data_IF_602153545915
#
_entry.id   IF_602153545915
#
_cell.length_a   1.000
_cell.length_b   1.000
_cell.length_c   1.000
_cell.angle_alpha   90.00
_cell.angle_beta   90.00
_cell.angle_gamma   90.00
#
_symmetry.space_group_name_H-M   'P 1'
#
loop_
_entity.id
_entity.type
_entity.pdbx_description
1 polymer ?
#
# COMPACT_ATOMS: atom_id res chain seq x y z
N UNK A 1 -15.74 18.83 12.06
CA UNK A 1 -15.19 19.86 13.54
C UNK A 1 -15.70 19.30 14.98
N UNK A 2 -16.75 18.34 15.12
CA UNK A 2 -16.84 17.72 16.44
C UNK A 2 -16.28 17.55 17.35
N UNK A 3 -15.15 16.31 17.11
CA UNK A 3 -13.92 15.94 17.88
C UNK A 3 -12.66 17.30 18.16
N UNK A 4 -12.76 17.87 17.60
CA UNK A 4 -12.20 19.81 17.28
C UNK A 4 -12.35 20.08 18.53
N UNK A 5 -13.76 20.32 18.65
CA UNK A 5 -14.89 21.02 19.72
C UNK A 5 -14.51 19.93 20.95
N UNK A 6 -14.68 18.73 21.11
CA UNK A 6 -14.51 17.58 22.63
C UNK A 6 -13.56 17.76 22.69
N UNK A 7 -11.94 17.54 22.38
CA UNK A 7 -11.20 17.93 22.47
C UNK A 7 -10.55 19.12 23.04
N UNK A 8 -11.00 20.71 23.00
CA UNK A 8 -10.63 22.16 23.56
C UNK A 8 -11.76 21.56 24.35
N UNK A 9 -12.64 21.49 24.62
CA UNK A 9 -13.37 21.39 26.18
C UNK A 9 -12.75 20.65 26.96
N UNK A 10 -12.03 19.54 27.03
CA UNK A 10 -11.60 18.47 27.49
C UNK A 10 -10.37 19.26 28.36
N UNK A 11 -9.95 19.78 27.32
CA UNK A 11 -8.74 20.74 27.60
C UNK A 11 -8.93 21.75 28.69
N UNK A 12 -9.83 22.58 28.50
CA UNK A 12 -10.52 23.88 29.22
C UNK A 12 -10.74 23.22 30.75
N UNK A 13 -11.77 21.92 30.73
CA UNK A 13 -12.21 20.86 31.96
C UNK A 13 -10.76 20.70 32.72
N UNK A 14 -10.13 20.03 32.13
CA UNK A 14 -8.50 19.77 32.50
C UNK A 14 -7.80 20.81 33.74
N UNK A 15 -7.81 22.06 32.91
CA UNK A 15 -7.39 23.29 33.52
C UNK A 15 -8.10 24.33 33.39
N UNK A 16 -8.84 24.74 34.50
CA UNK A 16 -10.47 26.01 33.80
C UNK A 16 -9.54 27.32 34.41
N UNK A 17 -8.53 27.08 34.54
CA UNK A 17 -7.56 28.96 34.66
C UNK A 17 -7.47 29.39 33.43
N UNK A 18 -7.33 28.26 32.25
CA UNK A 18 -7.03 28.97 31.06
C UNK A 18 -7.58 28.66 30.03
N UNK A 19 -8.49 29.48 29.39
CA UNK A 19 -9.39 29.07 27.85
C UNK A 19 -8.33 28.65 27.27
N UNK A 20 -8.61 27.66 26.54
CA UNK A 20 -7.78 27.35 25.19
C UNK A 20 -8.11 28.18 23.77
N UNK A 21 -7.25 28.68 22.71
CA UNK A 21 -6.93 29.56 22.24
C UNK A 21 -6.61 28.50 21.21
N UNK A 22 -6.78 28.98 19.71
CA UNK A 22 -6.42 28.34 18.43
C UNK A 22 -5.94 29.69 17.40
N UNK A 23 -5.55 29.19 16.63
CA UNK A 23 -4.81 30.07 15.53
C UNK A 23 -5.88 29.97 14.17
N UNK A 24 -6.94 30.58 13.18
CA UNK A 24 -7.78 30.25 12.41
C UNK A 24 -6.94 29.87 11.37
N UNK A 25 -5.50 29.96 10.99
CA UNK A 25 -4.97 29.66 9.62
C UNK A 25 -4.53 28.10 9.30
N UNK A 26 -4.24 27.19 8.66
CA UNK A 26 -4.00 25.89 7.82
C UNK A 26 -3.10 25.40 8.98
N UNK A 27 -4.06 24.43 9.89
CA UNK A 27 -3.14 23.79 10.92
C UNK A 27 -2.85 24.63 12.27
N UNK A 28 -3.36 25.69 12.49
CA UNK A 28 -3.25 26.40 13.45
C UNK A 28 -1.86 27.31 13.57
N UNK A 29 -1.03 27.30 12.11
CA UNK A 29 0.42 27.88 12.30
C UNK A 29 0.14 29.47 12.34
N UNK A 30 -0.92 29.80 11.36
CA UNK A 30 -1.06 31.09 11.43
C UNK A 30 -2.33 31.38 11.38
N UNK A 31 -2.36 33.24 11.38
CA UNK A 31 -3.91 33.58 11.73
C UNK A 31 -3.88 34.63 13.22
N UNK A 32 -4.86 34.82 13.13
CA UNK A 32 -5.51 35.34 14.82
C UNK A 32 -5.74 34.73 15.43
N UNK A 33 -4.79 35.12 16.82
CA UNK A 33 -5.50 33.76 18.22
C UNK A 33 -7.15 34.62 18.47
N UNK A 34 -8.49 33.28 18.49
CA UNK A 34 -9.09 33.44 18.98
C UNK A 34 -9.68 32.60 20.25
N UNK A 35 -10.43 32.54 20.59
CA UNK A 35 -11.39 31.45 21.47
C UNK A 35 -11.56 30.16 20.83
N UNK A 36 -10.69 28.88 21.37
CA UNK A 36 -10.84 27.89 20.50
C UNK A 36 -12.97 27.08 20.30
N UNK A 37 -13.58 27.60 21.65
CA UNK A 37 -14.27 26.53 21.81
C UNK A 37 -15.36 27.95 20.81
N UNK A 38 -15.29 28.65 21.44
CA UNK A 38 -16.04 29.58 20.88
C UNK A 38 -15.73 29.59 19.41
N UNK A 39 -15.09 29.54 18.54
CA UNK A 39 -14.31 29.22 16.86
C UNK A 39 -15.25 28.17 16.54
N UNK A 40 -15.16 26.74 17.19
CA UNK A 40 -15.30 25.49 16.73
C UNK A 40 -17.20 25.57 16.87
N UNK A 41 -17.63 26.43 18.03
CA UNK A 41 -19.03 26.04 17.98
C UNK A 41 -19.69 26.85 17.05
N UNK A 42 -19.02 28.58 16.49
CA UNK A 42 -19.89 29.01 15.58
C UNK A 42 -19.50 28.44 13.54
N UNK A 43 -18.74 28.17 13.71
CA UNK A 43 -18.15 26.93 12.34
C UNK A 43 -18.90 25.50 12.39
N UNK A 44 -19.10 25.04 13.63
CA UNK A 44 -20.45 23.74 14.10
C UNK A 44 -21.59 24.44 13.33
N UNK A 45 -22.27 25.61 14.10
CA UNK A 45 -23.81 26.38 13.35
C UNK A 45 -23.52 26.60 12.04
N UNK A 46 -22.29 27.43 11.24
CA UNK A 46 -22.33 27.60 10.39
C UNK A 46 -23.19 26.35 8.97
N UNK A 47 -21.91 25.21 9.43
CA UNK A 47 -22.28 24.01 8.74
C UNK A 47 -23.16 22.83 9.23
N UNK A 48 -24.08 23.27 10.32
CA UNK A 48 -25.30 22.69 10.24
C UNK A 48 -26.33 24.03 9.61
N UNK A 49 -25.78 25.20 9.44
CA UNK A 49 -26.79 26.12 8.08
C UNK A 49 -27.21 25.67 6.76
N UNK A 50 -25.41 24.92 6.61
CA UNK A 50 -25.31 24.46 5.31
C UNK A 50 -25.53 23.41 4.57
N UNK A 51 -26.19 22.49 6.23
CA UNK A 51 -26.47 21.04 5.92
C UNK A 51 -27.72 21.55 5.76
N UNK A 52 -28.63 22.44 6.32
CA UNK A 52 -29.84 22.58 5.59
C UNK A 52 -30.13 23.08 3.96
N UNK A 53 -28.84 23.84 3.73
CA UNK A 53 -29.41 24.41 2.24
C UNK A 53 -29.05 22.84 1.54
N UNK A 54 -27.54 22.11 1.63
CA UNK A 54 -28.07 20.87 0.70
C UNK A 54 -29.34 19.83 1.12
N UNK A 55 -29.96 19.88 2.17
CA UNK A 55 -31.32 19.40 1.84
C UNK A 55 -32.37 20.05 0.83
N UNK A 56 -32.08 21.33 0.46
CA UNK A 56 -33.08 22.11 -0.49
C UNK A 56 -32.69 21.70 -2.10
N UNK A 57 -31.69 21.18 -2.21
CA UNK A 57 -30.53 20.71 -3.47
C UNK A 57 -30.75 19.08 -3.65
N UNK A 58 -31.45 18.76 -2.47
CA UNK A 58 -31.63 17.27 -2.29
C UNK A 58 -32.80 17.04 -3.27
N UNK A 59 -33.53 18.16 -2.64
CA UNK A 59 -35.03 18.12 -3.50
C UNK A 59 -35.08 18.55 -5.11
N UNK A 60 -33.80 18.99 -5.54
CA UNK A 60 -34.11 19.13 -7.07
C UNK A 60 -33.82 18.26 -7.80
N UNK A 61 -34.73 18.20 -9.11
CA UNK A 61 -34.23 17.09 -10.12
C UNK A 61 -33.81 16.71 -10.84
N UNK A 62 -32.76 17.78 -10.65
CA UNK A 62 -31.24 17.89 -11.62
C UNK A 62 -30.24 17.49 -10.65
N UNK A 63 -30.59 17.07 -9.96
CA UNK A 63 -29.51 16.48 -8.13
C UNK A 63 -29.69 15.26 -8.59
N UNK A 64 -30.72 14.19 -9.06
CA UNK A 64 -30.87 12.95 -9.19
C UNK A 64 -29.82 12.12 -10.00
N UNK A 65 -28.95 11.54 -9.37
CA UNK A 65 -27.82 10.44 -10.14
C UNK A 65 -29.05 9.49 -10.78
N UNK A 66 -28.38 9.19 -12.34
CA UNK A 66 -29.26 8.09 -13.27
C UNK A 66 -28.97 6.72 -12.45
N UNK A 67 -28.91 6.22 -11.22
CA UNK A 67 -28.55 5.15 -10.62
C UNK A 67 -29.43 4.95 -9.67
N UNK A 68 -30.20 3.75 -9.21
CA UNK A 68 -30.84 3.22 -8.49
C UNK A 68 -30.76 1.52 -7.86
N UNK A 69 -31.20 1.87 -6.59
CA UNK A 69 -31.15 0.27 -6.10
C UNK A 69 -32.74 -0.78 -6.34
N UNK A 70 -32.56 -1.52 -6.34
CA UNK A 70 -33.80 -2.27 -6.96
C UNK A 70 -33.86 -3.13 -6.15
N UNK A 71 -35.53 -3.70 -5.49
CA UNK A 71 -35.32 -4.46 -4.80
C UNK A 71 -36.85 -5.49 -5.15
N UNK A 72 -36.12 -6.99 -5.39
CA UNK A 72 -37.28 -7.94 -6.01
C UNK A 72 -37.97 -8.78 -4.83
N UNK A 73 -38.81 -9.24 -4.55
CA UNK A 73 -40.12 -10.07 -3.90
C UNK A 73 -39.16 -11.46 -3.61
N UNK A 74 -38.23 -12.03 -4.20
CA UNK A 74 -37.53 -13.28 -4.52
C UNK A 74 -35.82 -12.90 -4.51
N UNK A 75 -34.67 -14.06 -4.30
CA UNK A 75 -33.99 -14.06 -4.34
C UNK A 75 -33.83 -14.25 -5.63
N UNK A 76 -33.87 -15.27 -5.67
CA UNK A 76 -34.34 -15.53 -7.26
C UNK A 76 -34.37 -14.71 -8.65
N UNK A 77 -35.45 -13.88 -8.53
CA UNK A 77 -35.71 -12.75 -9.06
C UNK A 77 -34.45 -11.66 -9.28
N UNK A 78 -34.20 -11.51 -8.08
CA UNK A 78 -32.47 -10.33 -8.07
C UNK A 78 -31.50 -11.25 -8.67
N UNK A 79 -31.84 -12.51 -8.58
CA UNK A 79 -30.13 -12.97 -9.23
C UNK A 79 -30.50 -13.00 -11.09
N UNK A 80 -31.83 -13.70 -11.45
CA UNK A 80 -32.16 -13.18 -13.06
C UNK A 80 -31.70 -12.02 -13.33
N UNK A 81 -32.00 -10.66 -12.87
CA UNK A 81 -31.85 -9.89 -13.08
C UNK A 81 -30.54 -9.40 -12.97
N UNK A 82 -29.63 -9.93 -11.72
CA UNK A 82 -28.26 -9.16 -11.79
C UNK A 82 -27.20 -9.83 -12.89
N UNK A 83 -27.62 -11.10 -13.65
CA UNK A 83 -27.18 -12.26 -14.31
C UNK A 83 -27.58 -11.62 -15.94
N UNK A 84 -28.34 -11.10 -16.19
CA UNK A 84 -28.98 -10.74 -17.47
C UNK A 84 -29.01 -9.83 -17.88
N UNK A 85 -28.35 -9.50 -19.58
CA UNK A 85 -28.26 -8.37 -20.31
C UNK A 85 -29.70 -7.61 -20.31
N UNK A 86 -30.55 -6.57 -20.04
CA UNK A 86 -31.50 -5.89 -19.67
C UNK A 86 -31.99 -5.45 -21.20
N UNK A 87 -30.74 -4.47 -22.21
CA UNK A 87 -31.11 -4.05 -23.30
C UNK A 87 -30.26 -4.24 -23.95
N UNK A 88 -30.69 -3.81 -25.53
CA UNK A 88 -29.91 -3.80 -26.98
C UNK A 88 -28.40 -3.46 -26.71
N UNK A 89 -28.53 -2.01 -25.73
CA UNK A 89 -26.94 -1.45 -25.83
C UNK A 89 -26.87 -1.87 -24.66
N UNK A 90 -25.70 -2.36 -24.27
CA UNK A 90 -24.83 -3.12 -23.26
C UNK A 90 -24.13 -2.06 -22.33
N UNK A 91 -24.29 -1.01 -22.53
CA UNK A 91 -23.76 -0.07 -21.59
C UNK A 91 -24.99 1.03 -20.86
N UNK A 92 -26.34 0.85 -21.39
CA UNK A 92 -27.70 0.93 -20.60
C UNK A 92 -28.17 0.19 -19.82
N UNK A 93 -28.64 0.36 -18.56
CA UNK A 93 -29.42 -0.67 -17.59
C UNK A 93 -28.46 -1.48 -17.07
N UNK A 94 -27.06 -1.23 -16.85
CA UNK A 94 -26.33 -2.33 -16.35
C UNK A 94 -26.60 -2.67 -14.81
N UNK A 95 -26.68 -3.89 -14.44
CA UNK A 95 -27.32 -4.36 -13.57
C UNK A 95 -25.66 -5.18 -12.49
N UNK A 96 -25.61 -4.55 -11.56
CA UNK A 96 -24.59 -5.40 -10.83
C UNK A 96 -25.24 -5.30 -9.70
N UNK A 97 -24.81 -6.30 -8.43
CA UNK A 97 -24.82 -7.16 -7.50
C UNK A 97 -25.08 -5.99 -6.27
N UNK A 98 -26.25 -5.29 -5.48
CA UNK A 98 -26.07 -4.23 -4.77
C UNK A 98 -25.29 -4.66 -3.56
N UNK A 99 -24.04 -4.33 -3.11
CA UNK A 99 -22.76 -4.62 -1.82
C UNK A 99 -24.41 -4.40 -0.43
N UNK A 100 -23.65 -4.66 0.41
CA UNK A 100 -24.31 -4.38 1.75
C UNK A 100 -24.29 -2.39 1.87
N UNK A 101 -25.58 -2.13 2.50
CA UNK A 101 -25.28 -0.53 2.91
C UNK A 101 -24.25 0.04 3.45
N UNK A 102 -23.40 -1.11 4.54
CA UNK A 102 -22.46 -0.42 5.26
C UNK A 102 -21.13 -0.43 3.90
N UNK A 103 -21.05 -1.54 3.05
CA UNK A 103 -19.91 -1.44 1.98
C UNK A 103 -19.95 -0.64 0.85
N UNK A 104 -21.13 -0.21 0.98
CA UNK A 104 -21.96 1.04 -0.28
C UNK A 104 -20.63 2.50 0.02
N UNK A 105 -19.91 2.35 -1.13
CA UNK A 105 -19.06 4.06 -1.05
C UNK A 105 -19.86 4.87 -1.63
N UNK A 106 -20.56 5.62 -1.17
CA UNK A 106 -21.84 6.94 -1.49
C UNK A 106 -20.93 7.75 -2.19
N UNK A 107 -19.71 8.59 -2.53
CA UNK A 107 -18.96 9.26 -2.94
C UNK A 107 -18.90 8.29 -4.10
N UNK A 108 -18.70 7.71 -4.60
CA UNK A 108 -18.57 6.92 -6.00
C UNK A 108 -19.83 6.94 -7.23
N UNK A 109 -21.06 6.72 -6.21
CA UNK A 109 -22.24 6.83 -7.19
C UNK A 109 -22.74 7.66 -7.89
N UNK A 110 -22.09 9.05 -7.88
CA UNK A 110 -22.56 10.38 -8.44
C UNK A 110 -21.74 10.39 -9.83
N UNK A 111 -20.64 9.55 -9.87
CA UNK A 111 -19.81 9.25 -11.60
C UNK A 111 -20.75 8.96 -12.44
N UNK A 112 -20.61 9.79 -13.55
CA UNK A 112 -21.19 9.13 -14.91
C UNK A 112 -20.20 8.32 -15.37
N UNK A 113 -20.79 7.18 -16.12
CA UNK A 113 -20.05 5.70 -17.27
C UNK A 113 -18.97 6.27 -17.74
N UNK A 114 -19.19 7.06 -18.56
CA UNK A 114 -18.21 7.63 -19.69
C UNK A 114 -16.68 7.92 -18.85
N UNK A 115 -17.14 8.60 -17.70
CA UNK A 115 -16.38 9.11 -16.87
C UNK A 115 -15.26 8.58 -16.22
N UNK A 116 -15.76 7.24 -16.18
CA UNK A 116 -15.43 6.08 -15.56
C UNK A 116 -14.31 5.47 -16.11
N UNK A 117 -13.92 5.32 -17.47
CA UNK A 117 -13.00 5.26 -18.51
C UNK A 117 -12.21 5.80 -18.32
N UNK A 118 -12.13 7.13 -18.73
CA UNK A 118 -10.91 7.90 -18.60
C UNK A 118 -10.18 8.18 -17.29
N UNK A 119 -10.82 8.19 -16.06
CA UNK A 119 -10.31 7.93 -14.90
C UNK A 119 -9.75 6.82 -13.97
N UNK A 120 -10.10 5.66 -14.99
CA UNK A 120 -9.74 4.29 -15.08
C UNK A 120 -8.07 4.61 -15.65
N UNK A 121 -8.10 4.60 -16.60
CA UNK A 121 -7.02 4.82 -17.63
C UNK A 121 -5.89 6.16 -17.04
N UNK A 122 -6.04 6.80 -16.49
CA UNK A 122 -5.48 7.86 -15.73
C UNK A 122 -4.60 7.30 -14.22
N UNK A 123 -5.71 6.52 -14.13
CA UNK A 123 -4.83 5.73 -12.50
C UNK A 123 -4.08 4.46 -13.30
N UNK A 124 -4.35 3.98 -14.45
CA UNK A 124 -3.28 2.89 -14.75
C UNK A 124 -1.96 3.29 -14.96
N UNK A 125 -2.22 4.87 -15.81
CA UNK A 125 -1.07 5.55 -16.29
C UNK A 125 -0.01 6.09 -15.48
N UNK A 126 -0.46 6.80 -14.34
CA UNK A 126 -0.59 6.97 -12.82
C UNK A 126 0.38 5.96 -12.25
N UNK A 127 -0.45 4.67 -12.20
CA UNK A 127 0.47 3.46 -11.43
C UNK A 127 1.69 2.96 -12.04
N UNK A 128 1.96 3.17 -13.28
CA UNK A 128 2.53 2.63 -13.87
C UNK A 128 4.19 3.62 -13.62
N UNK A 129 3.69 5.15 -13.68
CA UNK A 129 4.81 5.88 -13.47
C UNK A 129 5.49 5.87 -12.24
N UNK A 130 4.19 5.43 -11.21
CA UNK A 130 4.21 4.92 -9.54
C UNK A 130 5.47 3.80 -9.67
N UNK A 131 4.98 2.94 -10.50
CA UNK A 131 5.89 1.78 -10.03
C UNK A 131 7.25 2.00 -10.55
N UNK A 132 7.55 2.76 -11.45
CA UNK A 132 8.74 3.01 -12.09
C UNK A 132 9.71 4.22 -11.52
N UNK A 133 9.20 5.27 -11.23
CA UNK A 133 9.87 6.01 -10.01
C UNK A 133 10.06 5.86 -8.66
N UNK A 134 9.32 4.52 -8.15
CA UNK A 134 9.69 4.39 -7.05
C UNK A 134 10.95 3.57 -6.61
N UNK A 135 11.52 3.20 -7.86
CA UNK A 135 12.68 2.46 -7.59
C UNK A 135 14.18 3.24 -7.73
N UNK A 136 14.07 4.76 -7.73
CA UNK A 136 14.60 5.79 -7.10
C UNK A 136 14.84 6.11 -5.95
N UNK A 137 13.56 6.50 -5.14
CA UNK A 137 14.31 6.60 -3.74
C UNK A 137 14.47 5.09 -3.04
N UNK A 138 13.53 4.38 -3.67
CA UNK A 138 14.48 2.87 -3.24
C UNK A 138 15.65 2.43 -2.90
N UNK A 139 16.28 2.41 -4.08
CA UNK A 139 17.30 2.59 -4.35
C UNK A 139 18.50 3.64 -3.79
N UNK A 140 17.95 4.92 -3.39
CA UNK A 140 19.01 5.69 -2.09
C UNK A 140 18.67 5.31 -0.96
N UNK A 141 17.70 4.69 -0.22
CA UNK A 141 17.02 4.43 1.10
C UNK A 141 18.12 3.21 0.77
N UNK A 142 18.41 2.28 -0.21
CA UNK A 142 19.19 0.79 0.10
C UNK A 142 20.55 1.40 -0.06
N UNK A 143 21.11 2.16 -0.62
CA UNK A 143 22.09 3.08 -0.67
C UNK A 143 23.24 3.79 0.85
N UNK A 144 21.79 4.48 1.34
CA UNK A 144 22.25 5.25 2.85
C UNK A 144 21.91 3.47 3.51
N UNK A 145 21.24 2.67 3.50
CA UNK A 145 20.73 1.68 4.61
C UNK A 145 22.94 0.40 4.30
N UNK A 146 23.24 0.69 3.37
CA UNK A 146 24.51 0.05 3.30
C UNK A 146 25.88 0.54 4.31
N UNK A 147 26.66 0.31 4.76
CA UNK A 147 27.52 0.35 5.97
C UNK A 147 28.60 1.50 4.95
N UNK A 148 28.90 1.11 3.55
CA UNK A 148 30.01 2.66 2.86
C UNK A 148 28.70 3.37 2.43
N UNK A 149 27.76 3.74 2.63
CA UNK A 149 26.85 4.87 2.38
C UNK A 149 26.71 5.59 4.06
N UNK A 150 26.37 4.43 4.69
CA UNK A 150 26.79 5.25 6.62
C UNK A 150 28.02 5.54 7.04
N UNK A 151 28.82 5.34 6.37
CA UNK A 151 30.21 5.69 6.77
C UNK A 151 30.66 7.27 6.28
N UNK A 152 29.83 7.66 4.74
CA UNK A 152 30.12 8.38 4.62
C UNK A 152 29.44 9.61 4.87
N UNK A 153 27.80 9.48 5.12
CA UNK A 153 26.81 10.08 5.17
C UNK A 153 26.92 10.65 6.68
N UNK A 154 27.58 9.80 7.56
CA UNK A 154 27.28 9.95 8.76
C UNK A 154 28.80 9.35 9.63
N UNK A 155 29.74 10.43 9.47
CA UNK A 155 31.02 9.99 9.78
C UNK A 155 31.63 9.72 11.41
N UNK A 156 30.47 10.23 12.67
CA UNK A 156 30.42 10.27 13.76
C UNK A 156 29.85 8.88 14.27
N UNK A 157 29.06 8.04 13.46
CA UNK A 157 28.84 6.33 13.79
C UNK A 157 30.26 5.42 13.43
N UNK A 158 30.83 5.90 12.49
CA UNK A 158 32.31 5.08 12.73
C UNK A 158 33.00 3.95 14.01
N UNK A 159 32.62 4.94 15.04
CA UNK A 159 33.06 4.29 16.17
C UNK A 159 32.10 3.35 16.67
N UNK A 160 30.76 3.41 16.09
CA UNK A 160 29.99 2.52 17.13
C UNK A 160 29.90 1.47 16.01
N UNK A 161 30.34 1.37 14.59
CA UNK A 161 29.62 0.20 13.22
C UNK A 161 31.21 -0.66 13.34
N UNK A 162 31.95 -0.07 13.59
CA UNK A 162 33.50 -0.71 13.97
C UNK A 162 33.30 -2.23 14.60
N UNK A 163 32.21 -2.00 15.65
CA UNK A 163 31.73 -3.34 16.37
C UNK A 163 31.27 -4.10 15.80
N UNK A 164 31.55 -5.68 15.16
CA UNK A 164 31.82 -6.52 14.13
C UNK A 164 30.31 -7.42 14.78
N UNK A 165 29.45 -6.97 15.59
CA UNK A 165 28.26 -7.39 16.22
C UNK A 165 27.22 -6.30 15.24
N UNK A 166 27.46 -5.15 15.59
CA UNK A 166 26.84 -3.78 14.72
C UNK A 166 27.09 -3.91 13.79
N UNK A 167 27.88 -4.00 13.24
CA UNK A 167 27.95 -3.96 11.36
C UNK A 167 27.40 -5.05 11.00
N UNK A 168 27.45 -6.24 11.34
CA UNK A 168 26.37 -7.52 11.12
C UNK A 168 25.12 -7.25 10.84
N UNK A 169 24.75 -6.78 12.20
CA UNK A 169 23.03 -6.29 12.15
C UNK A 169 22.92 -5.34 11.39
N UNK A 170 23.45 -4.41 11.39
CA UNK A 170 23.13 -3.50 10.51
C UNK A 170 23.31 -3.62 8.65
N UNK A 171 23.95 -4.35 8.13
CA UNK A 171 24.22 -4.95 6.96
C UNK A 171 23.25 -5.92 6.68
N UNK A 172 22.83 -6.57 7.66
CA UNK A 172 21.53 -7.47 7.38
C UNK A 172 20.19 -7.15 7.57
N UNK A 173 20.02 -6.37 8.87
CA UNK A 173 18.53 -6.17 9.17
C UNK A 173 18.26 -4.89 8.70
N UNK A 174 19.05 -3.48 8.37
CA UNK A 174 18.61 -2.04 8.33
C UNK A 174 18.26 -1.76 6.73
N UNK A 175 18.35 -2.86 5.78
CA UNK A 175 17.69 -2.23 4.41
C UNK A 175 16.25 -2.75 4.60
N UNK A 176 16.48 -4.42 5.19
CA UNK A 176 14.75 -4.46 5.39
C UNK A 176 13.87 -3.73 6.12
N UNK A 177 14.52 -2.92 7.12
CA UNK A 177 13.67 -2.09 8.00
C UNK A 177 13.71 -0.55 7.08
N UNK A 178 14.43 -0.44 6.60
CA UNK A 178 14.11 0.93 5.95
C UNK A 178 13.71 0.91 5.03
N UNK A 179 13.45 -0.61 3.96
CA UNK A 179 12.70 -0.28 3.17
C UNK A 179 10.92 -0.79 3.61
N UNK A 180 10.68 -1.31 4.78
CA UNK A 180 9.45 -1.43 5.24
C UNK A 180 8.85 -0.34 5.70
N UNK A 181 9.38 0.93 6.60
CA UNK A 181 9.26 2.29 6.42
C UNK A 181 8.22 2.60 5.34
N UNK A 182 9.04 2.79 3.90
CA UNK A 182 8.73 3.41 2.72
C UNK A 182 7.70 2.75 2.64
N UNK A 183 7.45 1.40 2.50
CA UNK A 183 6.63 0.50 1.69
C UNK A 183 4.88 0.70 2.87
N UNK A 184 5.17 0.98 4.30
CA UNK A 184 4.04 1.65 5.12
C UNK A 184 2.86 2.51 4.73
N UNK A 185 4.03 3.70 3.87
CA UNK A 185 2.77 4.50 3.56
C UNK A 185 2.21 4.38 1.56
N UNK A 186 2.84 3.20 1.20
CA UNK A 186 2.21 3.17 -0.28
C UNK A 186 0.98 2.32 -0.25
N UNK A 187 0.15 1.61 0.38
CA UNK A 187 -1.25 0.84 0.29
C UNK A 187 -1.85 2.33 0.49
N UNK A 188 -1.90 2.92 1.51
CA UNK A 188 -2.63 4.26 1.64
C UNK A 188 -2.53 5.44 0.05
N UNK A 189 -1.80 5.45 -0.73
CA UNK A 189 -1.43 5.75 -2.00
C UNK A 189 -2.26 5.04 -2.78
N UNK A 190 -2.25 3.59 -2.47
CA UNK A 190 -2.88 2.87 -3.89
C UNK A 190 -4.54 3.04 -3.66
N UNK A 191 -4.83 3.21 -1.80
CA UNK A 191 -6.01 3.10 -2.15
C UNK A 191 -6.89 4.49 -2.25
N UNK A 192 -5.92 5.86 -2.25
CA UNK A 192 -6.49 6.76 -2.63
C UNK A 192 -6.47 6.30 -4.09
N UNK A 193 -5.77 5.67 -4.71
CA UNK A 193 -5.71 5.97 -6.51
C UNK A 193 -6.97 5.23 -6.56
N UNK A 194 -7.27 3.85 -5.93
CA UNK A 194 -8.49 3.29 -6.69
C UNK A 194 -9.76 4.19 -5.91
N UNK A 195 -9.98 4.57 -4.93
CA UNK A 195 -10.98 5.79 -4.55
C UNK A 195 -11.37 6.35 -6.06
N UNK A 196 -10.36 7.46 -6.49
CA UNK A 196 -10.53 8.25 -7.81
C UNK A 196 -10.77 7.44 -8.92
N UNK A 197 -10.42 6.10 -8.80
CA UNK A 197 -11.37 5.27 -10.54
C UNK A 197 -13.03 5.34 -10.06
N UNK A 198 -13.38 5.15 -8.71
CA UNK A 198 -14.76 5.41 -9.07
C UNK A 198 -15.56 3.67 -8.83
N UNK A 199 -15.18 3.13 -7.89
CA UNK A 199 -15.50 2.18 -7.40
C UNK A 199 -16.80 2.01 -6.60
N UNK A 200 -18.08 1.39 -6.77
CA UNK A 200 -18.97 2.14 -5.44
C UNK A 200 -18.90 1.09 -4.11
N UNK A 201 -18.48 0.19 -4.19
CA UNK A 201 -18.20 -0.67 -2.72
C UNK A 201 -17.09 -0.59 -2.38
N UNK A 202 -16.70 -0.55 -0.99
CA UNK A 202 -15.37 -0.88 -0.50
C UNK A 202 -14.60 -1.82 -0.28
N UNK A 203 -15.44 -3.07 -0.49
CA UNK A 203 -15.13 -4.55 -1.04
C UNK A 203 -14.44 -4.42 -2.12
N UNK A 204 -14.78 -3.66 -3.37
CA UNK A 204 -14.18 -4.07 -4.51
C UNK A 204 -13.16 -2.83 -4.74
N UNK A 205 -13.08 -1.67 -3.78
CA UNK A 205 -12.16 -0.72 -3.39
C UNK A 205 -10.87 -1.36 -2.92
N UNK A 206 -11.12 -2.54 -2.08
CA UNK A 206 -9.52 -3.27 -1.19
C UNK A 206 -9.15 -3.82 -2.22
N UNK A 207 -9.87 -5.24 -2.83
CA UNK A 207 -9.45 -5.91 -3.94
C UNK A 207 -8.77 -5.51 -5.11
N UNK A 208 -9.49 -3.91 -5.59
CA UNK A 208 -8.34 -3.59 -6.55
C UNK A 208 -7.15 -2.59 -6.18
N UNK A 209 -7.31 -2.00 -5.16
CA UNK A 209 -5.87 -1.61 -4.22
C UNK A 209 -5.09 -2.67 -3.95
N UNK A 210 -5.48 -4.11 -3.31
CA UNK A 210 -4.64 -4.56 -3.28
C UNK A 210 -4.17 -5.66 -4.95
N UNK A 211 -4.60 -5.57 -5.48
CA UNK A 211 -4.10 -6.07 -6.94
C UNK A 211 -2.95 -4.89 -7.66
N UNK A 212 -3.79 -4.31 -7.30
CA UNK A 212 -2.66 -2.66 -7.51
C UNK A 212 -0.80 -3.06 -6.88
N UNK A 213 -1.25 -3.23 -5.59
CA UNK A 213 -0.20 -3.41 -4.78
C UNK A 213 0.80 -4.38 -5.14
N UNK A 214 -0.07 -5.90 -5.37
CA UNK A 214 0.87 -6.90 -6.24
C UNK A 214 1.29 -6.46 -7.33
N UNK A 215 0.65 -5.98 -8.39
CA UNK A 215 1.43 -5.36 -9.53
C UNK A 215 3.21 -5.00 -9.42
N UNK A 216 2.24 -4.24 -8.23
CA UNK A 216 3.95 -3.34 -7.87
C UNK A 216 4.96 -4.24 -6.74
N UNK A 217 4.88 -5.46 -5.78
CA UNK A 217 5.46 -5.94 -5.79
C UNK A 217 6.02 -7.12 -6.26
N UNK A 218 5.42 -7.02 -7.33
CA UNK A 218 5.79 -7.93 -8.04
C UNK A 218 7.05 -7.41 -9.02
N UNK A 219 6.57 -6.21 -9.84
CA UNK A 219 7.72 -5.77 -10.46
C UNK A 219 9.28 -5.10 -9.79
N UNK A 220 8.79 -4.25 -8.50
CA UNK A 220 9.60 -3.67 -8.22
C UNK A 220 10.42 -4.50 -7.10
N UNK A 221 9.96 -5.58 -6.00
CA UNK A 221 10.47 -6.66 -5.17
C UNK A 221 11.17 -8.03 -5.56
N UNK A 222 10.36 -8.18 -7.00
CA UNK A 222 10.86 -9.90 -7.73
C UNK A 222 11.36 -9.43 -8.73
N UNK A 223 10.99 -8.54 -9.81
CA UNK A 223 11.54 -8.38 -11.23
C UNK A 223 12.66 -7.14 -10.95
N UNK A 224 12.61 -6.33 -10.50
CA UNK A 224 13.60 -5.58 -10.49
C UNK A 224 14.77 -5.71 -9.65
N UNK A 225 14.47 -6.91 -8.61
CA UNK A 225 16.05 -7.16 -7.82
C UNK A 225 16.61 -8.53 -8.60
N UNK A 226 15.99 -9.23 -9.25
CA UNK A 226 16.58 -9.99 -10.49
C UNK A 226 17.13 -9.12 -11.36
N UNK A 227 16.83 -8.01 -12.65
CA UNK A 227 17.19 -7.45 -13.01
C UNK A 227 18.71 -6.62 -12.86
N UNK A 228 18.24 -6.11 -11.75
CA UNK A 228 19.56 -5.22 -11.18
C UNK A 228 20.48 -6.59 -10.20
N UNK A 229 20.39 -7.14 -10.39
CA UNK A 229 21.15 -8.33 -9.71
C UNK A 229 22.16 -8.65 -10.98
N UNK A 230 21.14 -8.89 -12.24
CA UNK A 230 22.02 -9.50 -13.56
C UNK A 230 22.90 -8.25 -14.15
N UNK A 231 22.04 -7.05 -13.66
CA UNK A 231 22.49 -5.89 -14.66
C UNK A 231 24.13 -5.61 -13.42
N UNK A 232 24.42 -5.85 -11.98
CA UNK A 232 25.05 -5.32 -11.44
C UNK A 232 26.58 -6.61 -12.06
N UNK A 233 26.02 -7.83 -11.94
CA UNK A 233 27.20 -8.78 -12.49
C UNK A 233 27.89 -8.90 -13.74
N UNK A 234 26.81 -8.15 -14.18
CA UNK A 234 27.55 -8.15 -16.01
C UNK A 234 28.91 -7.32 -15.88
N UNK A 235 27.92 -5.71 -15.47
CA UNK A 235 29.05 -4.39 -14.74
C UNK A 235 30.20 -5.23 -14.48
N UNK A 236 30.22 -6.26 -13.29
CA UNK A 236 31.54 -6.85 -12.62
C UNK A 236 32.29 -7.29 -13.60
N UNK A 237 31.66 -8.38 -14.43
CA UNK A 237 32.43 -8.78 -15.61
C UNK A 237 33.17 -7.85 -16.54
N UNK A 238 32.36 -6.87 -17.15
CA UNK A 238 32.88 -6.08 -17.87
C UNK A 238 33.93 -4.88 -17.41
N UNK A 239 33.78 -4.80 -15.85
CA UNK A 239 34.66 -3.83 -15.25
C UNK A 239 36.25 -4.70 -14.98
N UNK A 240 36.04 -6.09 -14.71
CA UNK A 240 37.38 -6.82 -14.02
C UNK A 240 38.03 -7.65 -14.97
N UNK A 241 36.97 -8.14 -16.31
CA UNK A 241 37.51 -8.56 -17.22
C UNK A 241 38.21 -7.62 -18.85
N UNK A 242 39.79 -8.01 -19.11
CA UNK A 242 39.84 -7.21 -19.59
C UNK A 242 39.58 -7.57 -21.00
N UNK A 243 39.58 -6.40 -22.37
CA UNK A 243 39.05 -6.89 -23.68
C UNK A 243 39.66 -7.93 -24.19
N UNK A 244 40.49 -8.50 -24.17
CA UNK A 244 41.63 -9.27 -24.62
C UNK A 244 41.12 -10.64 -25.03
N UNK A 245 39.97 -11.30 -24.21
CA UNK A 245 39.14 -12.71 -24.29
C UNK A 245 38.04 -12.72 -24.69
N UNK A 246 37.58 -12.14 -26.03
CA UNK A 246 36.92 -12.14 -27.34
C UNK A 246 37.27 -12.93 -27.87
N UNK A 247 36.96 -14.86 -27.58
CA UNK A 247 37.08 -15.51 -28.73
C UNK A 247 35.51 -15.10 -29.49
N UNK A 248 35.99 -14.44 -30.58
CA UNK A 248 35.21 -13.98 -31.43
C UNK A 248 35.66 -15.25 -32.73
N UNK A 249 34.75 -16.22 -33.17
CA UNK A 249 35.05 -16.29 -34.09
C UNK A 249 35.22 -15.94 -35.50
N UNK A 250 36.83 -16.05 -36.38
CA UNK A 250 36.79 -15.11 -37.06
C UNK A 250 35.60 -14.80 -38.23
N UNK A 251 34.86 -13.99 -38.77
CA UNK A 251 34.06 -14.21 -39.63
C UNK A 251 34.16 -12.40 -40.15
N UNK A 252 34.47 -12.37 -41.22
CA UNK A 252 34.38 -11.10 -41.91
C UNK A 252 33.22 -11.10 -42.75
N UNK A 253 33.27 -9.25 -42.76
CA UNK A 253 32.21 -8.33 -43.67
C UNK A 253 30.49 -9.13 -43.25
N UNK A 254 30.38 -8.25 -42.71
CA UNK A 254 29.00 -7.54 -43.83
C UNK A 254 28.25 -6.38 -42.02
N UNK A 255 28.23 -5.26 -42.51
CA UNK A 255 27.92 -3.99 -41.69
C UNK A 255 26.30 -3.86 -41.07
N UNK A 256 25.52 -5.06 -41.23
CA UNK A 256 24.08 -5.06 -41.01
C UNK A 256 23.20 -6.09 -40.41
N UNK A 257 24.46 -7.34 -40.97
CA UNK A 257 24.69 -8.64 -39.48
C UNK A 257 25.33 -8.37 -38.31
N UNK A 258 25.90 -7.18 -38.06
CA UNK A 258 26.71 -7.50 -36.85
C UNK A 258 25.78 -6.98 -35.66
N UNK A 259 24.41 -6.12 -36.46
CA UNK A 259 23.67 -5.91 -34.98
C UNK A 259 22.69 -6.62 -34.53
N UNK A 260 22.69 -7.76 -35.42
CA UNK A 260 21.91 -8.95 -34.84
C UNK A 260 22.49 -10.32 -34.59
N UNK A 261 24.18 -10.29 -34.87
CA UNK A 261 24.87 -10.77 -34.14
C UNK A 261 25.24 -10.56 -32.87
N UNK A 262 25.20 -9.32 -32.90
CA UNK A 262 25.65 -8.49 -30.84
C UNK A 262 24.07 -8.87 -30.51
N UNK A 263 22.62 -8.86 -31.22
CA UNK A 263 22.05 -9.15 -30.40
C UNK A 263 21.75 -10.57 -30.42
N UNK A 264 22.00 -11.51 -31.23
CA UNK A 264 21.92 -12.98 -30.79
C UNK A 264 22.96 -13.59 -29.68
N UNK A 265 23.89 -13.13 -29.59
CA UNK A 265 25.06 -13.16 -28.59
C UNK A 265 25.03 -12.69 -27.39
N UNK A 266 24.10 -11.67 -27.23
CA UNK A 266 23.43 -11.00 -25.99
C UNK A 266 22.53 -11.67 -25.73
N UNK A 267 21.57 -12.03 -27.08
CA UNK A 267 20.22 -13.20 -26.11
C UNK A 267 20.63 -14.48 -26.17
N UNK A 268 22.05 -15.04 -26.45
CA UNK A 268 22.55 -16.46 -25.84
C UNK A 268 22.92 -16.74 -24.39
N UNK A 269 23.79 -14.81 -23.82
CA UNK A 269 24.50 -15.02 -22.73
C UNK A 269 23.44 -14.67 -21.72
N UNK A 270 22.45 -13.60 -22.38
CA UNK A 270 21.41 -13.23 -21.13
C UNK A 270 20.68 -14.21 -20.08
N UNK A 271 20.49 -15.80 -21.04
CA UNK A 271 19.93 -16.60 -20.16
C UNK A 271 20.54 -17.36 -19.32
N UNK A 272 22.18 -17.34 -19.79
CA UNK A 272 23.18 -18.08 -18.78
C UNK A 272 23.69 -17.19 -17.78
N UNK A 273 23.34 -16.32 -17.54
CA UNK A 273 23.87 -15.25 -16.38
C UNK A 273 22.50 -14.94 -15.82
N UNK A 274 21.33 -14.93 -16.41
CA UNK A 274 20.01 -15.23 -14.91
C UNK A 274 20.10 -16.33 -14.97
N UNK A 275 20.25 -17.44 -15.56
CA UNK A 275 20.69 -18.55 -14.72
C UNK A 275 21.53 -19.09 -13.38
N UNK A 276 22.95 -18.51 -13.12
CA UNK A 276 23.19 -18.22 -12.35
C UNK A 276 22.97 -17.03 -11.57
N UNK A 277 22.42 -15.50 -11.97
CA UNK A 277 22.20 -14.73 -10.57
C UNK A 277 20.53 -15.28 -10.17
N UNK A 278 20.19 -15.92 -11.09
CA UNK A 278 18.77 -16.21 -9.58
C UNK A 278 18.98 -16.61 -8.74
N UNK A 279 19.70 -18.12 -8.47
CA UNK A 279 19.61 -18.59 -6.99
C UNK A 279 20.91 -17.68 -6.27
N UNK A 280 21.82 -16.68 -6.87
CA UNK A 280 22.45 -15.76 -5.92
C UNK A 280 21.53 -14.99 -5.18
N UNK A 281 20.27 -14.19 -5.87
CA UNK A 281 19.74 -13.96 -5.31
C UNK A 281 18.48 -14.53 -4.07
N UNK A 282 18.81 -15.51 -3.96
CA UNK A 282 17.82 -16.32 -3.04
C UNK A 282 18.21 -16.07 -1.60
N UNK A 283 19.43 -15.93 -1.15
CA UNK A 283 20.23 -15.27 -0.11
C UNK A 283 19.47 -14.01 0.20
N UNK A 284 19.18 -12.87 -0.72
CA UNK A 284 18.24 -12.03 -0.19
C UNK A 284 17.04 -11.68 0.21
N UNK A 285 16.35 -12.98 -0.68
CA UNK A 285 14.78 -12.79 -0.33
C UNK A 285 14.70 -13.88 1.03
N UNK A 286 15.80 -14.60 1.09
CA UNK A 286 15.50 -15.14 2.94
C UNK A 286 15.58 -14.10 3.68
N UNK A 287 16.68 -13.24 3.55
CA UNK A 287 16.79 -11.87 4.78
C UNK A 287 15.43 -11.26 4.58
N UNK A 288 14.84 -11.06 3.43
CA UNK A 288 13.65 -10.08 3.11
C UNK A 288 12.57 -11.15 3.98
N UNK A 289 12.17 -12.15 3.62
CA UNK A 289 11.25 -13.45 4.58
C UNK A 289 11.49 -13.20 6.02
N UNK A 290 12.40 -13.30 6.39
CA UNK A 290 12.72 -12.75 7.63
C UNK A 290 12.07 -11.81 8.50
N UNK A 291 12.46 -10.31 7.58
CA UNK A 291 12.67 -9.30 8.30
C UNK A 291 11.45 -8.87 8.34
N UNK A 292 10.62 -8.50 6.59
CA UNK A 292 9.29 -8.40 6.55
C UNK A 292 8.35 -9.39 7.19
N UNK A 293 8.54 -10.52 6.29
CA UNK A 293 7.63 -11.94 6.83
C UNK A 293 7.21 -12.02 8.54
N UNK A 294 8.71 -12.66 8.82
CA UNK A 294 8.36 -13.16 10.63
C UNK A 294 8.48 -11.83 11.53
N UNK A 295 9.21 -10.91 10.99
CA UNK A 295 8.68 -9.87 12.49
C UNK A 295 8.08 -8.81 12.06
N UNK A 296 7.29 -8.79 10.96
CA UNK A 296 6.32 -8.33 10.37
C UNK A 296 4.74 -8.90 11.07
N UNK A 297 4.83 -10.16 10.47
CA UNK A 297 3.43 -10.65 11.58
C UNK A 297 3.70 -10.86 13.16
N UNK A 298 5.32 -11.05 13.74
CA UNK A 298 5.32 -10.88 15.05
C UNK A 298 4.89 -9.39 15.40
N UNK A 299 5.29 -8.40 14.67
CA UNK A 299 4.91 -6.88 15.35
C UNK A 299 3.38 -6.86 15.07
N UNK A 300 2.63 -7.43 14.15
CA UNK A 300 1.01 -6.88 13.81
C UNK A 300 0.84 -7.92 15.22
N UNK A 301 1.03 -9.02 16.04
CA UNK A 301 0.29 -9.27 16.91
C UNK A 301 0.34 -8.26 18.30
N UNK A 302 0.65 -7.41 17.82
CA UNK A 302 1.15 -6.31 19.33
C UNK A 302 0.16 -5.22 18.81
N UNK A 303 -0.37 -5.21 17.45
CA UNK A 303 -1.18 -4.02 16.79
C UNK A 303 -1.07 -2.91 17.63
N UNK A 304 0.37 -2.02 17.04
CA UNK A 304 0.79 -1.31 17.89
C UNK A 304 0.05 0.39 17.46
N UNK A 305 -0.44 0.38 16.43
CA UNK A 305 -1.61 1.58 15.40
C UNK A 305 -2.51 1.29 15.92
N UNK A 306 -3.52 0.52 16.19
CA UNK A 306 -4.77 1.07 17.05
C UNK A 306 -4.68 1.32 18.82
N UNK A 307 -3.50 0.14 19.18
CA UNK A 307 -3.07 0.70 20.48
C UNK A 307 -2.68 2.16 20.57
N UNK A 308 -2.07 2.67 19.64
CA UNK A 308 -1.16 4.10 20.43
C UNK A 308 -2.80 4.88 20.14
N UNK A 309 -3.20 4.71 18.89
CA UNK A 309 -4.19 5.61 18.27
C UNK A 309 -5.63 5.43 19.62
N UNK A 310 -6.05 4.47 20.32
CA UNK A 310 -6.57 3.72 21.55
C UNK A 310 -6.04 5.26 22.33
N UNK A 311 -5.56 4.85 23.02
CA UNK A 311 -4.35 6.05 23.95
C UNK A 311 -4.48 7.52 24.08
N UNK A 312 -4.24 7.75 22.75
CA UNK A 312 -4.31 9.09 21.94
C UNK A 312 -6.02 9.50 22.34
N UNK A 313 -6.91 8.58 21.47
CA UNK A 313 -8.33 9.17 21.63
C UNK A 313 -8.72 9.05 23.06
N UNK A 314 -8.80 8.13 24.07
CA UNK A 314 -9.13 7.95 25.15
C UNK A 314 -8.62 8.93 26.22
N UNK A 315 -7.10 9.56 25.87
CA UNK A 315 -6.97 10.69 26.83
C UNK A 315 -7.37 11.88 26.08
N UNK A 316 -7.52 11.93 25.05
CA UNK A 316 -7.65 13.82 24.21
C UNK A 316 -9.38 13.91 23.88
N UNK A 317 -10.71 13.01 23.73
CA UNK A 317 -11.23 12.69 23.08
C UNK A 317 -12.66 12.11 23.81
N UNK A 318 -12.51 11.47 24.44
CA UNK A 318 -13.83 10.24 25.28
C UNK A 318 -13.78 11.08 26.35
N UNK A 319 -15.21 10.90 26.25
CA UNK A 319 -16.27 11.41 27.55
C UNK A 319 -17.20 10.77 27.99
N UNK A 320 -17.59 9.84 27.49
CA UNK A 320 -18.61 8.67 27.64
C UNK A 320 -17.92 7.25 27.35
N UNK A 321 -18.48 6.60 28.22
CA UNK A 321 -18.19 5.24 27.89
C UNK A 321 -18.81 4.76 26.84
N UNK A 322 -19.71 5.47 25.87
CA UNK A 322 -19.92 4.74 24.35
C UNK A 322 -18.94 5.47 23.66
N UNK A 323 -17.77 6.75 23.78
CA UNK A 323 -17.01 7.19 22.95
C UNK A 323 -15.94 6.06 23.30
N UNK A 324 -15.88 5.94 24.52
CA UNK A 324 -14.79 4.24 24.89
C UNK A 324 -14.71 3.43 24.04
N UNK A 325 -16.31 2.65 23.80
CA UNK A 325 -16.49 2.15 22.58
C UNK A 325 -16.21 1.95 21.52
N UNK A 326 -16.38 2.99 20.69
CA UNK A 326 -15.86 3.78 19.74
C UNK A 326 -14.45 3.80 19.34
N UNK A 327 -13.77 3.96 20.84
CA UNK A 327 -12.26 4.28 20.59
C UNK A 327 -12.01 2.88 20.63
N UNK A 328 -12.27 1.64 20.66
CA UNK A 328 -11.60 0.45 21.21
C UNK A 328 -12.08 -0.06 19.60
N UNK A 329 -12.25 0.60 18.35
CA UNK A 329 -12.55 -0.19 17.17
C UNK A 329 -11.36 -0.41 17.15
N UNK A 330 -11.47 -2.09 16.26
CA UNK A 330 -9.76 -2.32 15.98
C UNK A 330 -9.68 -2.09 14.51
N UNK A 331 -10.71 -1.82 13.86
CA UNK A 331 -10.67 -1.83 12.30
C UNK A 331 -10.41 -3.21 11.23
N UNK A 332 -10.69 -3.00 10.07
CA UNK A 332 -11.21 -4.56 9.78
C UNK A 332 -9.09 -5.23 9.49
N UNK A 333 -9.17 -6.49 8.52
CA UNK A 333 -8.00 -7.35 8.85
C UNK A 333 -6.90 -6.77 7.70
N UNK A 334 -7.01 -5.44 7.30
CA UNK A 334 -6.10 -4.82 5.94
C UNK A 334 -6.14 -5.50 4.75
N UNK A 335 -7.26 -6.19 4.39
CA UNK A 335 -6.68 -7.05 3.02
C UNK A 335 -6.49 -6.53 1.70
N UNK A 336 -5.84 -5.29 1.49
CA UNK A 336 -5.32 -4.45 1.08
C UNK A 336 -3.88 -4.47 1.23
N UNK A 337 -3.38 -4.49 2.38
CA UNK A 337 -1.65 -4.51 2.57
C UNK A 337 -1.34 -6.59 2.75
N UNK A 338 -2.53 -6.62 3.36
CA UNK A 338 -1.63 -8.16 3.64
C UNK A 338 -2.12 -9.50 3.00
N UNK A 339 -3.05 -9.46 1.73
CA UNK A 339 -2.72 -10.39 0.52
C UNK A 339 -1.98 -10.08 -0.39
N UNK A 340 -1.23 -8.96 -0.49
CA UNK A 340 -0.49 -9.26 -1.90
C UNK A 340 0.49 -9.82 -1.48
N UNK A 341 0.99 -9.15 -0.06
CA UNK A 341 2.52 -9.74 0.84
C UNK A 341 2.35 -11.41 0.53
N UNK A 342 0.78 -11.41 1.20
CA UNK A 342 1.04 -13.70 1.10
C UNK A 342 1.15 -13.96 -0.26
N UNK A 343 0.52 -13.55 -1.54
CA UNK A 343 0.55 -13.85 -2.31
C UNK A 343 2.39 -13.55 -3.66
N UNK A 344 2.96 -12.79 -2.70
CA UNK A 344 4.49 -12.46 -3.00
C UNK A 344 5.11 -13.78 -2.58
N UNK A 345 4.89 -14.00 -1.40
CA UNK A 345 5.66 -15.19 -0.82
C UNK A 345 5.21 -16.64 -1.62
N UNK A 346 4.29 -16.61 -1.83
CA UNK A 346 3.45 -17.98 -2.74
C UNK A 346 4.54 -18.15 -3.65
N UNK A 347 4.31 -17.07 -4.52
CA UNK A 347 5.04 -16.31 -5.96
C UNK A 347 6.77 -17.34 -5.51
N UNK A 348 7.13 -16.67 -4.78
CA UNK A 348 8.88 -16.86 -4.27
C UNK A 348 8.62 -18.22 -3.83
N UNK A 349 8.19 -18.79 -3.00
CA UNK A 349 8.06 -20.46 -2.97
C UNK A 349 8.06 -21.35 -3.61
N UNK A 350 6.84 -20.91 -5.07
CA UNK A 350 6.66 -21.66 -6.33
C UNK A 350 7.65 -21.02 -6.98
N UNK A 351 8.48 -20.12 -7.53
CA UNK A 351 9.94 -19.92 -8.04
C UNK A 351 10.75 -20.28 -7.89
N UNK A 352 11.32 -20.32 -6.26
CA UNK A 352 12.24 -20.78 -5.81
C UNK A 352 12.38 -22.47 -5.44
N UNK A 353 11.16 -22.91 -5.07
CA UNK A 353 11.49 -24.30 -4.81
C UNK A 353 12.26 -25.23 -5.59
N UNK A 354 12.09 -25.22 -7.18
CA UNK A 354 13.32 -25.89 -8.09
C UNK A 354 14.53 -25.25 -8.15
N UNK A 355 14.64 -24.40 -8.19
CA UNK A 355 15.75 -23.29 -8.41
C UNK A 355 16.96 -23.30 -6.82
N UNK A 356 16.66 -23.06 -6.14
CA UNK A 356 16.81 -23.29 -4.47
C UNK A 356 16.40 -23.66 -3.29
N UNK A 357 15.86 -25.00 -3.03
CA UNK A 357 14.83 -25.20 -1.89
C UNK A 357 14.84 -25.26 -0.41
N UNK A 358 16.34 -24.65 -0.21
CA UNK A 358 16.61 -23.70 0.85
C UNK A 358 15.91 -22.64 1.61
N UNK A 359 15.02 -21.91 0.19
CA UNK A 359 13.95 -20.83 0.37
C UNK A 359 12.78 -21.64 1.51
N UNK A 360 12.51 -22.68 0.95
CA UNK A 360 10.98 -23.01 1.14
C UNK A 360 10.83 -23.26 2.70
N UNK A 361 11.58 -23.76 3.82
CA UNK A 361 11.51 -24.00 5.19
C UNK A 361 11.28 -22.65 5.37
N UNK A 362 12.01 -21.38 4.94
CA UNK A 362 11.69 -20.08 5.83
C UNK A 362 10.15 -19.90 5.04
N UNK A 363 9.34 -19.59 4.22
CA UNK A 363 8.39 -19.43 3.48
C UNK A 363 7.26 -20.48 4.53
N UNK A 364 7.18 -21.86 4.69
CA UNK A 364 6.66 -22.87 5.21
C UNK A 364 6.50 -21.99 7.17
N UNK A 365 7.59 -21.97 7.71
CA UNK A 365 7.53 -21.10 9.22
C UNK A 365 6.47 -19.92 9.28
N UNK A 366 7.12 -19.11 7.79
CA UNK A 366 6.11 -17.69 7.85
C UNK A 366 4.13 -18.42 7.76
N UNK A 367 4.43 -18.95 7.06
CA UNK A 367 2.56 -19.34 6.53
C UNK A 367 2.42 -19.74 8.07
N UNK A 368 2.86 -20.52 8.79
CA UNK A 368 2.46 -21.49 9.91
C UNK A 368 2.34 -20.47 11.31
N UNK A 369 3.62 -19.60 11.37
CA UNK A 369 3.40 -18.06 12.12
C UNK A 369 1.76 -17.27 11.63
N UNK A 370 1.84 -17.04 10.56
CA UNK A 370 0.64 -16.19 10.12
C UNK A 370 -0.25 -16.70 10.28
N UNK A 371 -0.31 -17.86 9.68
CA UNK A 371 -1.97 -18.96 10.04
C UNK A 371 -2.21 -18.88 11.76
N UNK A 372 -1.13 -18.90 12.36
CA UNK A 372 -1.40 -19.22 13.86
C UNK A 372 -2.03 -17.44 14.27
N UNK A 373 -1.20 -16.52 14.16
CA UNK A 373 -1.50 -15.00 14.23
C UNK A 373 -2.71 -14.15 14.07
N UNK A 374 -3.28 -14.81 12.53
CA UNK A 374 -4.52 -14.45 11.92
C UNK A 374 -5.44 -14.83 12.69
N UNK A 375 -5.24 -16.20 12.57
CA UNK A 375 -6.77 -16.97 13.41
C UNK A 375 -7.01 -16.86 14.54
N UNK A 376 -5.76 -16.12 15.52
CA UNK A 376 -6.06 -15.58 16.80
C UNK A 376 -6.94 -14.09 16.81
N UNK A 377 -6.39 -13.27 15.93
CA UNK A 377 -6.51 -12.18 15.54
C UNK A 377 -7.83 -12.12 15.12
N UNK A 378 -8.06 -13.13 14.38
CA UNK A 378 -9.91 -13.25 13.58
C UNK A 378 -10.97 -13.58 15.24
N UNK A 379 -10.17 -14.60 15.67
CA UNK A 379 -11.29 -14.87 16.93
C UNK A 379 -10.99 -13.94 17.82
N UNK A 380 -10.18 -12.89 18.33
CA UNK A 380 -10.21 -12.23 19.32
C UNK A 380 -10.43 -10.68 19.15
N UNK A 381 -10.36 -10.12 17.70
CA UNK A 381 -9.68 -8.67 17.95
C UNK A 381 -10.23 -8.20 16.48
N UNK A 382 -10.58 -8.70 15.61
CA UNK A 382 -11.11 -8.38 14.19
C UNK A 382 -12.68 -8.51 14.09
N UNK A 383 -13.40 -7.03 14.15
CA UNK A 383 -14.74 -6.95 13.82
C UNK A 383 -14.38 -7.10 12.03
N UNK A 384 -15.03 -8.05 11.50
CA UNK A 384 -15.21 -8.26 9.90
C UNK A 384 -16.30 -7.45 9.97
N UNK A 385 -16.29 -6.33 9.34
CA UNK A 385 -17.49 -5.27 8.96
C UNK A 385 -17.81 -6.59 7.84
N UNK A 386 -19.24 -7.15 8.77
CA UNK A 386 -20.32 -8.59 7.86
C UNK A 386 -20.42 -8.18 6.36
N UNK A 387 -19.56 -9.19 5.56
CA UNK A 387 -19.72 -9.22 4.09
C UNK A 387 -21.46 -9.82 3.80
#
# INVERSE_FOLDING_TARGET
>A
MQNWLDYYQLKYNRNPSKRPTCKTGFLGLWGSTVDAIEFYISEIEKLSKEEIEREKVRKDPKSVVPAAFVSFRTRWGAAVCAQTQQTRNPTQWLTDWAPEPRDVYWQNLAIPFVYLTVRRLIVIVAHFFLTFFYVIPLAFVQSLANIEGIEKAAPFLKKLIEKHVIKSFIQGFLPGIALKIFLILLPTILMFMSKFEGYTSLSSLERKSAGKYYIFLFVNVFLCSIITGTALQQLDIFIHQPPNQYVFPPFPLLSKKFKFLVCLVLFVRIPKTIGVSIPMKATFFITFIMVDGWAGIAGEVLRLKPLIIFHLKNFFLVKTEKDREEAMDPGSIGFDSSEPQIQLYFLLGLAYAVVTPFLLPFIIIFFGLAYVVFRHQVCNSHVLPLV
#
